data_IF_177040061722
#
_entry.id   IF_177040061722
#
_cell.length_a   1.000
_cell.length_b   1.000
_cell.length_c   1.000
_cell.angle_alpha   90.00
_cell.angle_beta   90.00
_cell.angle_gamma   90.00
#
_symmetry.space_group_name_H-M   'P 1'
#
loop_
_entity.id
_entity.type
_entity.pdbx_description
1 polymer ?
#
# COMPACT_ATOMS: atom_id res chain seq x y z
N UNK A 1 5.22 28.79 -13.07
CA UNK A 1 5.50 27.48 -12.81
C UNK A 1 5.74 27.34 -11.35
N UNK A 2 6.49 28.71 -10.66
CA UNK A 2 6.80 28.05 -9.10
C UNK A 2 5.97 27.99 -7.77
N UNK A 3 4.80 28.77 -8.39
CA UNK A 3 3.67 28.78 -7.51
C UNK A 3 3.35 27.30 -7.06
N UNK A 4 3.29 25.96 -7.98
CA UNK A 4 2.49 24.43 -7.78
C UNK A 4 3.82 23.66 -6.79
N UNK A 5 4.54 24.11 -7.07
CA UNK A 5 5.92 23.33 -6.29
C UNK A 5 5.77 23.34 -5.08
N UNK A 6 5.35 25.29 -4.60
CA UNK A 6 5.71 25.37 -3.07
C UNK A 6 3.77 25.32 -2.36
N UNK A 7 2.82 25.03 -3.46
CA UNK A 7 1.38 24.03 -2.77
C UNK A 7 1.77 22.70 -2.51
N UNK A 8 2.59 21.78 -2.95
CA UNK A 8 2.86 20.60 -3.37
C UNK A 8 4.07 20.42 -1.77
N UNK A 9 4.39 21.56 -1.36
CA UNK A 9 5.60 21.24 -0.37
C UNK A 9 4.48 21.51 0.56
N UNK A 10 3.69 22.04 0.72
CA UNK A 10 2.92 22.93 2.42
C UNK A 10 2.13 21.63 2.72
N UNK A 11 1.44 20.82 2.09
CA UNK A 11 0.59 19.20 1.39
C UNK A 11 1.77 18.25 2.53
N UNK A 12 3.10 18.14 1.68
CA UNK A 12 4.06 17.36 2.65
C UNK A 12 4.36 16.85 4.17
N UNK A 13 4.73 17.88 4.81
CA UNK A 13 3.96 16.92 6.59
C UNK A 13 3.01 16.84 7.04
N UNK A 14 1.96 17.29 6.70
CA UNK A 14 0.36 16.29 7.31
C UNK A 14 0.41 15.13 6.42
N UNK A 15 1.13 14.87 5.06
CA UNK A 15 0.93 13.38 4.58
C UNK A 15 2.39 11.97 5.07
N UNK A 16 3.43 12.88 5.21
CA UNK A 16 4.17 12.25 6.07
C UNK A 16 3.75 11.91 7.48
N UNK A 17 3.30 12.34 8.15
CA UNK A 17 2.65 12.27 9.24
C UNK A 17 1.12 11.36 9.36
N UNK A 18 0.88 11.53 8.34
CA UNK A 18 -0.30 10.34 7.89
C UNK A 18 0.17 9.02 7.30
N UNK A 19 1.15 8.72 6.51
CA UNK A 19 1.68 7.71 6.55
C UNK A 19 2.42 7.19 7.83
N UNK A 20 3.50 7.76 8.64
CA UNK A 20 3.79 7.49 9.41
C UNK A 20 2.61 6.92 10.64
N UNK A 21 1.66 7.35 10.97
CA UNK A 21 0.42 6.92 11.79
C UNK A 21 0.18 6.05 11.43
N UNK A 22 -0.27 5.43 9.68
CA UNK A 22 -0.50 4.11 9.42
C UNK A 22 0.50 3.26 9.35
N UNK A 23 1.64 3.47 9.38
CA UNK A 23 2.46 2.67 9.60
C UNK A 23 2.82 2.32 10.85
N UNK A 24 2.48 2.82 12.07
CA UNK A 24 2.64 2.89 13.14
C UNK A 24 1.85 1.91 14.03
N UNK A 25 0.25 2.31 13.64
CA UNK A 25 -0.90 1.24 13.61
C UNK A 25 -0.56 0.13 12.71
N UNK A 26 -0.27 0.26 12.00
CA UNK A 26 0.05 -1.38 11.38
C UNK A 26 1.37 -2.20 11.97
N UNK A 27 2.63 -1.61 12.59
CA UNK A 27 3.39 -2.42 13.36
C UNK A 27 2.76 -2.67 14.51
N UNK A 28 1.75 -2.11 15.14
CA UNK A 28 1.36 -2.23 16.50
C UNK A 28 0.33 -3.12 16.54
N UNK A 29 0.26 -4.16 15.10
CA UNK A 29 -0.97 -5.11 14.69
C UNK A 29 -0.06 -6.20 14.09
N UNK A 30 1.38 -6.01 14.78
CA UNK A 30 1.98 -7.22 14.07
C UNK A 30 1.78 -8.37 14.42
N UNK A 31 2.28 -9.64 14.55
CA UNK A 31 1.87 -10.90 15.58
C UNK A 31 3.41 -10.84 15.95
N UNK A 32 3.45 -11.64 16.72
CA UNK A 32 4.27 -12.27 17.62
C UNK A 32 5.40 -12.42 16.48
N UNK A 33 6.83 -12.81 16.78
CA UNK A 33 7.97 -13.16 15.83
C UNK A 33 7.84 -14.37 15.83
N UNK A 34 7.71 -15.21 14.43
CA UNK A 34 7.58 -16.40 13.94
C UNK A 34 8.68 -16.56 12.80
N UNK A 35 9.07 -18.42 12.96
CA UNK A 35 10.11 -18.73 11.95
C UNK A 35 8.92 -18.63 10.19
N UNK A 36 7.56 -18.96 10.61
CA UNK A 36 7.28 -18.57 9.19
C UNK A 36 5.71 -17.75 9.35
N UNK A 37 5.24 -16.74 8.44
CA UNK A 37 4.37 -15.02 8.67
C UNK A 37 3.75 -16.03 7.52
N UNK A 38 2.16 -16.23 7.80
CA UNK A 38 1.15 -16.41 7.02
C UNK A 38 0.50 -15.13 6.85
N UNK A 39 0.47 -14.20 5.55
CA UNK A 39 -0.12 -12.99 5.07
C UNK A 39 -1.56 -13.70 5.33
N UNK A 40 -1.84 -13.44 6.07
CA UNK A 40 -4.05 -13.46 6.21
C UNK A 40 -4.31 -12.11 6.52
N UNK A 41 -5.66 -11.93 6.14
CA UNK A 41 -6.27 -10.42 6.33
C UNK A 41 -5.82 -9.66 7.20
N UNK A 42 -5.66 -10.20 8.48
CA UNK A 42 -5.50 -9.32 8.97
C UNK A 42 -4.02 -8.45 9.12
N UNK A 43 -2.99 -8.55 8.17
CA UNK A 43 -1.60 -8.28 7.93
C UNK A 43 -1.67 -7.55 6.59
N UNK A 44 -2.44 -7.70 5.68
CA UNK A 44 -2.55 -7.14 4.50
C UNK A 44 -3.09 -5.70 4.45
N UNK A 45 -2.95 -4.61 4.14
CA UNK A 45 -3.61 -3.37 4.50
C UNK A 45 -3.62 -2.85 3.18
N UNK A 46 -4.55 -1.52 2.84
CA UNK A 46 -4.24 -1.02 1.71
C UNK A 46 -4.11 0.44 2.12
N UNK A 47 -2.71 1.08 2.18
CA UNK A 47 -2.19 2.40 2.65
C UNK A 47 -2.80 3.42 1.81
N UNK A 48 -3.89 4.35 2.41
CA UNK A 48 -3.91 5.66 2.43
C UNK A 48 -2.82 6.36 1.62
N UNK A 49 -2.69 6.02 -0.06
CA UNK A 49 -1.39 7.04 -0.91
C UNK A 49 -1.87 8.19 -1.51
N UNK A 50 -1.10 8.80 -1.73
CA UNK A 50 -1.40 10.48 -2.05
C UNK A 50 -2.07 10.43 -3.71
N UNK A 51 -1.47 9.17 -4.78
CA UNK A 51 -2.63 9.06 -5.93
C UNK A 51 -4.17 8.81 -5.58
N UNK A 52 -3.82 8.02 -4.79
CA UNK A 52 -5.29 7.02 -3.85
C UNK A 52 -6.53 8.32 -3.73
N UNK A 53 -5.71 9.34 -2.64
CA UNK A 53 -6.20 10.47 -1.75
C UNK A 53 -6.98 11.52 -3.47
N UNK A 54 -5.75 11.68 -3.94
CA UNK A 54 -6.13 12.32 -5.67
C UNK A 54 -7.12 11.78 -6.23
N UNK A 55 -7.37 10.33 -6.29
CA UNK A 55 -8.15 9.47 -7.04
C UNK A 55 -9.71 9.60 -6.52
N UNK A 56 -9.55 9.29 -5.24
CA UNK A 56 -10.89 9.64 -4.26
C UNK A 56 -11.46 10.72 -4.31
N UNK A 57 -10.12 12.10 -4.45
CA UNK A 57 -11.40 13.09 -4.31
C UNK A 57 -11.90 13.78 -5.38
N UNK A 58 -11.04 13.55 -6.64
CA UNK A 58 -11.43 13.59 -7.90
C UNK A 58 -12.96 12.67 -8.35
N UNK A 59 -12.95 11.55 -8.01
CA UNK A 59 -14.13 10.62 -7.91
C UNK A 59 -15.18 11.71 -7.30
N UNK A 60 -14.97 12.60 -5.73
CA UNK A 60 -15.97 12.93 -5.10
C UNK A 60 -16.47 14.03 -5.69
N UNK A 61 -15.70 14.42 -6.17
CA UNK A 61 -15.74 16.11 -6.66
C UNK A 61 -16.83 16.05 -8.07
N UNK A 62 -16.80 15.11 -9.10
CA UNK A 62 -17.64 14.73 -10.15
C UNK A 62 -18.61 14.23 -9.50
N UNK A 63 -18.86 13.29 -8.63
CA UNK A 63 -19.76 12.98 -7.84
C UNK A 63 -20.72 14.28 -7.55
N UNK A 64 -20.19 14.82 -6.89
CA UNK A 64 -20.93 16.45 -6.70
C UNK A 64 -21.17 17.21 -7.40
N UNK A 65 -20.68 17.35 -8.97
CA UNK A 65 -21.29 18.09 -9.93
C UNK A 65 -22.41 16.71 -10.18
N UNK A 66 -22.30 15.75 -10.94
CA UNK A 66 -23.38 14.83 -11.23
C UNK A 66 -24.52 14.98 -10.38
N UNK A 67 -24.26 14.55 -8.84
CA UNK A 67 -25.40 15.81 -8.27
C UNK A 67 -26.31 16.69 -8.26
N UNK A 68 -25.58 17.63 -8.09
CA UNK A 68 -25.78 19.30 -8.37
C UNK A 68 -26.36 19.61 -9.66
N UNK A 69 -26.05 18.97 -10.78
CA UNK A 69 -26.13 19.28 -12.23
C UNK A 69 -27.48 18.05 -12.57
N UNK A 70 -27.72 17.16 -11.56
CA UNK A 70 -28.70 15.97 -11.72
C UNK A 70 -28.07 15.13 -13.55
N UNK A 71 -26.75 14.91 -13.46
CA UNK A 71 -26.19 14.79 -15.42
C UNK A 71 -25.97 13.22 -14.87
N UNK A 72 -27.20 12.81 -15.66
CA UNK A 72 -26.65 10.46 -15.61
C UNK A 72 -25.33 10.35 -16.41
N UNK A 73 -24.96 11.01 -17.23
CA UNK A 73 -23.83 10.59 -18.32
C UNK A 73 -22.36 10.88 -16.79
N UNK A 74 -22.43 12.00 -16.27
CA UNK A 74 -21.02 12.15 -15.18
C UNK A 74 -21.54 11.03 -14.01
N UNK A 75 -22.53 10.28 -13.86
CA UNK A 75 -23.20 9.63 -12.92
C UNK A 75 -22.34 8.05 -12.94
N UNK A 76 -22.53 7.76 -14.90
CA UNK A 76 -22.08 6.75 -15.13
C UNK A 76 -20.57 6.34 -15.05
N UNK A 77 -19.80 7.23 -15.65
CA UNK A 77 -17.86 7.38 -15.13
C UNK A 77 -17.92 7.41 -13.69
N UNK A 78 -18.60 8.29 -12.80
CA UNK A 78 -18.29 8.34 -11.31
C UNK A 78 -18.49 6.67 -10.54
N UNK A 79 -19.29 6.01 -10.98
CA UNK A 79 -19.61 4.15 -10.89
C UNK A 79 -18.42 3.36 -11.40
N UNK A 80 -18.24 3.94 -13.18
CA UNK A 80 -17.28 3.33 -13.40
C UNK A 80 -15.62 3.71 -12.74
N UNK A 81 -15.33 4.19 -11.95
CA UNK A 81 -14.43 5.18 -11.53
C UNK A 81 -13.86 4.42 -10.33
N UNK A 82 -15.14 4.47 -9.29
CA UNK A 82 -15.88 3.94 -7.87
C UNK A 82 -15.48 2.39 -8.25
N UNK A 83 -15.93 1.58 -9.07
CA UNK A 83 -15.90 0.31 -9.36
C UNK A 83 -14.14 -0.11 -10.09
N UNK A 84 -13.50 0.74 -10.55
CA UNK A 84 -11.86 0.04 -10.88
C UNK A 84 -11.20 0.70 -10.04
N UNK A 85 -11.93 1.29 -8.82
CA UNK A 85 -10.83 1.70 -7.75
C UNK A 85 -11.46 0.75 -6.88
N UNK A 86 -12.44 0.07 -6.44
CA UNK A 86 -12.78 -1.01 -5.66
C UNK A 86 -11.69 -2.29 -6.57
N UNK A 87 -11.97 -2.31 -7.75
CA UNK A 87 -11.43 -3.82 -8.43
C UNK A 87 -9.96 -3.60 -8.24
N UNK A 88 -9.14 -2.45 -8.67
CA UNK A 88 -7.73 -2.20 -8.11
C UNK A 88 -7.33 -2.75 -6.52
N UNK A 89 -8.44 -2.57 -5.76
CA UNK A 89 -7.81 -2.44 -4.35
C UNK A 89 -7.74 -4.54 -4.05
N UNK A 90 -8.86 -4.56 -4.84
CA UNK A 90 -9.30 -5.87 -4.24
C UNK A 90 -8.41 -6.78 -5.36
N UNK A 91 -7.77 -6.36 -6.21
CA UNK A 91 -6.67 -7.27 -7.25
C UNK A 91 -5.21 -6.99 -5.80
N UNK A 92 -4.92 -5.69 -5.45
CA UNK A 92 -4.05 -5.56 -4.59
C UNK A 92 -3.91 -6.16 -3.47
N UNK A 93 -5.22 -6.41 -2.75
CA UNK A 93 -5.17 -6.99 -1.45
C UNK A 93 -5.30 -8.91 -1.94
N UNK A 94 -5.97 -9.35 -2.47
CA UNK A 94 -5.35 -10.65 -3.38
C UNK A 94 -3.93 -11.01 -3.67
N UNK A 95 -3.27 -10.40 -4.39
CA UNK A 95 -1.85 -10.42 -4.51
C UNK A 95 -0.84 -10.63 -3.65
N UNK A 96 -1.00 -9.77 -2.17
CA UNK A 96 -0.46 -10.38 -0.97
C UNK A 96 -1.02 -11.33 0.01
N UNK A 97 -2.24 -11.91 -0.41
CA UNK A 97 -3.27 -12.57 0.50
C UNK A 97 -2.65 -13.93 0.46
N UNK A 98 -2.60 -14.85 1.43
CA UNK A 98 -1.89 -16.10 1.62
C UNK A 98 -0.36 -16.52 1.11
N UNK A 99 0.40 -15.68 0.70
CA UNK A 99 1.85 -15.45 0.85
C UNK A 99 2.31 -16.05 2.42
N UNK A 100 3.25 -16.95 2.13
CA UNK A 100 3.79 -17.30 3.37
C UNK A 100 5.56 -16.07 3.16
N UNK A 101 6.31 -15.84 4.24
CA UNK A 101 7.26 -15.64 4.67
C UNK A 101 8.01 -16.69 5.64
N UNK A 102 9.08 -16.96 4.83
CA UNK A 102 10.05 -18.20 5.84
C UNK A 102 11.24 -17.30 6.04
N UNK A 103 11.65 -17.24 7.76
CA UNK A 103 13.11 -17.09 7.65
C UNK A 103 13.78 -17.62 7.40
N UNK A 104 14.67 -18.05 7.00
CA UNK A 104 15.77 -19.20 6.30
C UNK A 104 17.01 -18.57 7.17
N UNK A 105 17.45 -18.29 7.76
CA UNK A 105 18.74 -17.38 8.89
C UNK A 105 19.27 -15.91 8.01
N UNK A 106 20.17 -15.39 9.01
CA UNK A 106 21.00 -14.55 8.89
C UNK A 106 22.53 -15.02 8.85
N UNK A 107 23.37 -14.69 8.03
CA UNK A 107 24.87 -15.19 8.26
C UNK A 107 25.41 -14.27 9.54
N UNK A 108 25.99 -14.46 10.20
CA UNK A 108 27.08 -14.27 11.67
C UNK A 108 27.53 -12.89 11.00
N UNK A 109 27.18 -11.74 11.42
CA UNK A 109 28.04 -10.85 11.00
C UNK A 109 28.07 -9.81 12.79
N UNK A 110 29.72 -9.38 12.87
CA UNK A 110 29.93 -8.28 13.67
C UNK A 110 28.93 -7.31 14.22
N UNK A 111 29.21 -6.74 14.96
CA UNK A 111 28.11 -5.30 15.66
C UNK A 111 28.87 -4.14 13.62
N UNK A 112 27.78 -3.31 13.59
CA UNK A 112 28.25 -2.32 12.43
C UNK A 112 28.92 -2.87 10.92
N UNK A 113 29.04 -4.18 10.98
CA UNK A 113 28.37 -5.12 9.35
C UNK A 113 27.11 -5.04 9.28
N UNK A 114 27.11 -5.25 7.56
CA UNK A 114 26.33 -5.54 6.99
C UNK A 114 25.50 -6.79 7.15
N UNK A 115 24.18 -6.93 7.56
CA UNK A 115 24.03 -8.33 7.85
C UNK A 115 22.98 -8.60 6.96
N UNK A 116 23.26 -9.87 6.16
CA UNK A 116 22.36 -10.47 4.97
C UNK A 116 21.21 -11.23 5.73
N UNK A 117 19.86 -10.80 5.86
CA UNK A 117 18.62 -11.70 5.98
C UNK A 117 18.43 -12.33 4.70
N UNK A 118 17.81 -13.71 4.35
CA UNK A 118 17.47 -14.87 3.69
C UNK A 118 15.87 -14.54 4.13
N UNK A 119 15.33 -14.29 3.02
CA UNK A 119 13.74 -14.67 3.54
C UNK A 119 13.22 -15.25 2.18
N UNK A 120 12.45 -16.49 2.37
CA UNK A 120 11.93 -16.98 1.26
C UNK A 120 10.39 -16.69 1.45
N UNK A 121 10.05 -15.88 -0.21
CA UNK A 121 8.81 -15.66 -0.31
C UNK A 121 8.04 -16.96 -0.66
N UNK A 122 7.20 -17.75 -0.13
CA UNK A 122 6.43 -18.96 -0.73
C UNK A 122 5.05 -18.91 -1.12
N UNK A 123 4.75 -18.72 -2.47
CA UNK A 123 3.56 -18.73 -3.40
C UNK A 123 2.66 -19.92 -3.22
N UNK A 124 1.70 -20.74 -1.72
CA UNK A 124 1.24 -21.48 -2.44
C UNK A 124 0.03 -22.02 -3.25
N UNK A 125 -0.54 -20.55 -3.42
CA UNK A 125 -1.51 -20.51 -4.85
C UNK A 125 -1.24 -20.77 -6.09
N UNK A 126 -2.05 -20.91 -7.18
CA UNK A 126 -1.62 -21.28 -8.45
C UNK A 126 -2.19 -20.13 -9.42
N UNK A 127 -2.17 -18.80 -8.50
CA UNK A 127 -2.12 -17.42 -9.20
C UNK A 127 -0.80 -17.06 -9.09
N UNK A 128 -0.54 -16.69 -10.43
CA UNK A 128 1.15 -15.80 -10.51
C UNK A 128 1.18 -14.50 -8.84
N UNK A 129 1.83 -13.89 -8.34
CA UNK A 129 1.80 -12.85 -7.35
C UNK A 129 2.97 -11.94 -8.11
N UNK A 130 2.72 -10.58 -8.32
CA UNK A 130 3.68 -10.09 -9.43
C UNK A 130 3.83 -8.45 -8.37
N UNK A 131 4.72 -7.65 -8.85
CA UNK A 131 5.11 -6.39 -7.90
C UNK A 131 5.60 -6.64 -6.59
N UNK A 132 6.15 -7.81 -6.31
CA UNK A 132 6.08 -7.96 -4.93
C UNK A 132 7.12 -7.08 -4.56
N UNK A 133 7.71 -6.09 -3.22
CA UNK A 133 8.66 -5.28 -2.77
C UNK A 133 8.57 -5.57 -1.39
N UNK A 134 10.17 -6.11 -0.74
CA UNK A 134 10.39 -6.28 0.35
C UNK A 134 11.05 -4.97 0.86
N UNK A 135 10.95 -4.57 1.75
CA UNK A 135 11.27 -3.05 2.44
C UNK A 135 11.67 -3.60 4.06
N UNK A 136 12.72 -3.25 4.56
CA UNK A 136 12.88 -2.84 5.70
C UNK A 136 13.51 -1.46 6.10
N UNK A 137 12.44 -1.03 6.60
CA UNK A 137 12.13 0.42 6.75
C UNK A 137 12.65 1.74 6.17
N UNK A 138 13.94 2.09 6.02
CA UNK A 138 14.72 3.06 5.30
C UNK A 138 15.89 2.38 4.19
N UNK A 139 15.66 0.95 4.19
CA UNK A 139 16.52 0.25 3.66
C UNK A 139 16.18 0.08 1.61
N UNK A 140 16.42 0.14 0.88
CA UNK A 140 16.30 -0.18 -0.40
C UNK A 140 15.36 -1.43 -0.62
N UNK A 141 14.36 -1.10 -0.95
CA UNK A 141 13.49 -2.43 -1.12
C UNK A 141 14.00 -2.87 -2.84
N UNK A 142 14.20 -4.38 -2.40
CA UNK A 142 14.31 -6.00 -3.21
C UNK A 142 13.24 -6.46 -4.02
N UNK A 143 13.16 -6.13 -4.98
CA UNK A 143 11.99 -7.75 -5.75
C UNK A 143 12.04 -8.75 -5.68
#
# INVERSE_FOLDING_TARGET
MAGTQAMISALQPAWRALEARAAAWARRRQPPPAATLHLGYRLVYILPTRFGLLYAAFTALTLVIALHYNNSTVFAFDFLLVGLGANAMWLTHRNLLALRLRFEGADPVFAGEEARFRILVENPGRLGRHALELQWDSARPVR
#
